data_IF_953341272773
#
_entry.id   IF_953341272773
#
_cell.length_a   1.000
_cell.length_b   1.000
_cell.length_c   1.000
_cell.angle_alpha   90.00
_cell.angle_beta   90.00
_cell.angle_gamma   90.00
#
_symmetry.space_group_name_H-M   'P 1'
#
loop_
_entity.id
_entity.type
_entity.pdbx_description
1 polymer ?
#
# COMPACT_ATOMS: atom_id res chain seq x y z
N UNK A 1 7.50 19.00 -13.77
CA UNK A 1 6.44 18.11 -13.39
C UNK A 1 6.16 18.59 -11.85
N UNK A 2 5.13 17.99 -11.76
CA UNK A 2 4.03 18.44 -10.35
C UNK A 2 4.76 17.55 -9.55
N UNK A 3 5.27 17.73 -7.99
CA UNK A 3 5.45 16.95 -6.94
C UNK A 3 4.54 15.94 -6.66
N UNK A 4 5.38 14.41 -6.45
CA UNK A 4 4.74 13.47 -6.28
C UNK A 4 4.25 13.27 -4.54
N UNK A 5 3.34 13.17 -4.42
CA UNK A 5 2.79 13.22 -2.89
C UNK A 5 2.13 11.48 -2.75
N UNK A 6 3.55 10.58 -2.15
CA UNK A 6 2.95 9.27 -2.28
C UNK A 6 1.99 9.23 -0.79
N UNK A 7 1.08 8.08 -0.96
CA UNK A 7 0.68 7.36 0.53
C UNK A 7 1.66 5.81 -0.16
N UNK A 8 1.91 4.89 1.15
CA UNK A 8 2.57 3.72 0.64
C UNK A 8 1.64 2.79 2.09
N UNK A 9 0.97 2.06 1.16
CA UNK A 9 -0.10 0.80 1.59
C UNK A 9 0.69 -0.26 1.68
N UNK A 10 0.66 -1.25 2.94
CA UNK A 10 1.39 -2.41 3.23
C UNK A 10 2.95 -2.01 2.90
N UNK A 11 3.78 -1.30 3.82
CA UNK A 11 4.56 -0.24 3.60
C UNK A 11 5.45 -1.35 4.40
N UNK A 12 4.98 -2.41 5.48
CA UNK A 12 6.30 -3.21 5.94
C UNK A 12 7.22 -2.35 6.84
N UNK A 13 8.48 -2.81 6.31
CA UNK A 13 9.96 -2.15 7.04
C UNK A 13 10.48 -0.94 6.08
N UNK A 14 9.35 -0.45 5.07
CA UNK A 14 9.41 0.98 4.21
C UNK A 14 10.14 0.90 2.97
N UNK A 15 10.39 -0.50 2.56
CA UNK A 15 11.14 -0.72 1.06
C UNK A 15 11.37 0.05 -0.31
N UNK A 16 9.19 0.36 -0.04
CA UNK A 16 8.90 1.47 -1.17
C UNK A 16 9.66 3.03 -0.88
N UNK A 17 9.14 3.33 0.82
CA UNK A 17 9.58 4.61 0.51
C UNK A 17 11.61 4.82 0.51
N UNK A 18 12.03 3.65 0.28
CA UNK A 18 13.64 3.91 0.54
C UNK A 18 13.63 3.86 -1.26
N UNK A 19 12.92 3.09 -1.70
CA UNK A 19 13.01 2.92 -3.44
C UNK A 19 12.54 3.95 -3.90
N UNK A 20 11.51 4.78 -3.06
CA UNK A 20 11.04 5.72 -3.86
C UNK A 20 12.43 7.61 -3.27
N UNK A 21 12.88 7.26 -2.38
CA UNK A 21 13.98 8.47 -2.55
C UNK A 21 14.83 8.20 -2.87
N UNK A 22 15.51 6.86 -3.41
CA UNK A 22 16.25 6.41 -3.81
C UNK A 22 16.56 6.53 -5.34
N UNK A 23 14.99 6.14 -5.83
CA UNK A 23 15.14 7.11 -7.52
C UNK A 23 15.28 8.39 -7.83
N UNK A 24 15.49 9.25 -7.20
CA UNK A 24 15.37 10.62 -7.39
C UNK A 24 14.45 11.86 -7.54
N UNK A 25 13.29 10.80 -7.61
CA UNK A 25 11.74 11.20 -8.06
C UNK A 25 11.43 12.57 -7.50
N UNK A 26 11.16 13.96 -7.48
CA UNK A 26 10.50 15.25 -6.90
C UNK A 26 9.36 15.19 -6.27
N UNK A 27 9.36 14.32 -5.03
CA UNK A 27 8.34 14.48 -3.80
C UNK A 27 8.93 13.71 -2.45
N UNK A 28 7.52 13.18 -2.03
CA UNK A 28 7.61 12.80 -0.31
C UNK A 28 6.59 11.68 -0.75
N UNK A 29 6.89 11.20 0.60
CA UNK A 29 5.96 9.99 1.18
C UNK A 29 5.17 10.62 1.84
N UNK A 30 4.18 11.28 2.18
CA UNK A 30 2.94 11.71 3.29
C UNK A 30 2.91 10.69 4.57
N UNK A 31 2.63 9.33 4.22
CA UNK A 31 2.11 8.56 5.44
C UNK A 31 2.15 6.90 4.51
N UNK A 32 2.25 6.31 5.76
CA UNK A 32 2.17 4.96 5.68
C UNK A 32 1.69 4.16 6.24
N UNK A 33 1.11 3.19 5.62
CA UNK A 33 -0.40 1.95 6.00
C UNK A 33 0.36 0.94 6.61
N UNK A 34 0.73 -0.29 8.10
CA UNK A 34 0.72 -1.06 8.10
C UNK A 34 0.54 -1.74 9.33
N UNK A 35 -0.46 -2.78 9.41
CA UNK A 35 -0.94 -3.67 10.76
C UNK A 35 0.24 -4.38 11.42
N UNK A 36 1.51 -4.74 10.61
CA UNK A 36 2.42 -5.29 12.00
C UNK A 36 3.04 -4.05 13.09
N UNK A 37 2.79 -4.65 14.08
CA UNK A 37 3.90 -3.58 14.77
C UNK A 37 5.61 -3.61 14.75
N UNK A 38 5.81 -4.35 14.93
CA UNK A 38 7.16 -5.16 14.55
C UNK A 38 7.93 -4.09 13.83
N UNK A 39 7.27 -4.59 12.09
CA UNK A 39 7.96 -3.96 11.21
C UNK A 39 7.40 -2.14 10.95
N UNK A 40 6.06 -1.95 11.78
CA UNK A 40 6.14 -0.68 12.20
C UNK A 40 7.66 0.45 13.18
N UNK A 41 7.86 -0.49 14.07
CA UNK A 41 9.21 -0.55 15.13
C UNK A 41 10.24 -0.19 14.33
N UNK A 42 10.30 -0.90 12.94
CA UNK A 42 11.59 -0.96 12.29
C UNK A 42 11.38 0.19 11.48
N UNK A 43 10.25 0.44 10.75
CA UNK A 43 9.82 1.01 9.86
C UNK A 43 10.45 2.89 10.42
N UNK A 44 9.90 3.01 12.10
CA UNK A 44 10.07 3.76 12.52
C UNK A 44 11.78 4.76 12.87
N UNK A 45 12.60 3.68 13.09
CA UNK A 45 13.68 3.59 13.09
C UNK A 45 14.32 3.94 12.29
N UNK A 46 13.65 3.87 10.96
CA UNK A 46 14.47 4.38 9.62
C UNK A 46 14.30 6.07 9.30
N UNK A 47 12.48 6.04 9.30
CA UNK A 47 11.94 7.46 9.33
C UNK A 47 11.73 8.08 9.79
N UNK A 48 11.90 8.03 11.35
CA UNK A 48 11.33 9.06 12.15
C UNK A 48 9.82 9.02 12.69
N UNK A 49 8.71 8.17 11.96
CA UNK A 49 7.67 8.43 11.89
C UNK A 49 7.20 6.78 11.71
N UNK A 50 6.18 6.70 12.75
CA UNK A 50 5.43 5.41 12.93
C UNK A 50 4.39 5.40 11.38
N UNK A 51 4.32 3.64 10.82
CA UNK A 51 3.33 3.72 10.05
C UNK A 51 1.86 3.93 11.10
N UNK A 52 0.83 4.43 10.08
CA UNK A 52 -0.52 3.90 10.87
C UNK A 52 -1.07 2.76 11.12
N UNK A 53 -1.12 1.89 12.22
CA UNK A 53 -1.40 0.84 12.54
C UNK A 53 -2.99 0.36 12.29
N UNK A 54 -3.26 0.77 11.35
CA UNK A 54 -4.84 0.48 11.00
C UNK A 54 -4.86 -0.34 9.84
N UNK A 55 -5.99 -1.36 9.74
CA UNK A 55 -6.25 -2.23 8.86
C UNK A 55 -6.65 -1.10 7.63
N UNK A 56 -5.86 -1.65 6.69
CA UNK A 56 -6.39 -1.06 5.22
C UNK A 56 -7.94 -1.52 4.46
N UNK A 57 -8.08 -2.61 4.98
CA UNK A 57 -9.73 -2.88 5.08
C UNK A 57 -10.03 -2.26 5.59
N UNK A 58 -10.14 -1.62 6.51
CA UNK A 58 -11.23 -0.42 7.18
C UNK A 58 -11.06 0.88 6.79
N UNK A 59 -9.93 1.74 5.86
CA UNK A 59 -9.66 2.68 5.34
C UNK A 59 -11.05 3.35 4.28
N UNK A 60 -11.57 4.40 4.99
CA UNK A 60 -12.69 5.39 3.79
C UNK A 60 -12.02 6.36 3.48
N UNK A 61 -12.73 6.42 1.96
CA UNK A 61 -12.40 7.44 1.26
C UNK A 61 -11.84 8.93 1.63
N UNK A 62 -12.60 9.03 2.99
CA UNK A 62 -12.40 10.69 3.47
C UNK A 62 -10.81 10.24 4.52
N UNK A 63 -10.70 8.82 4.43
CA UNK A 63 -9.00 8.79 5.50
C UNK A 63 -7.98 8.71 4.32
N UNK A 64 -8.35 8.38 3.33
CA UNK A 64 -7.42 8.65 1.87
C UNK A 64 -7.10 10.07 1.82
N UNK A 65 -8.36 10.53 1.05
CA UNK A 65 -8.42 11.91 0.17
C UNK A 65 -7.78 13.39 0.99
N UNK A 66 -8.05 12.93 2.56
CA UNK A 66 -7.23 13.74 3.80
C UNK A 66 -5.46 14.63 3.53
N UNK A 67 -5.11 13.06 2.89
CA UNK A 67 -3.82 13.37 2.80
C UNK A 67 -3.61 14.58 1.04
N UNK A 68 -4.56 14.68 0.02
CA UNK A 68 -4.32 14.83 -1.01
C UNK A 68 -3.72 14.67 -2.01
N UNK A 69 -2.91 13.14 -1.54
CA UNK A 69 -2.29 12.77 -2.20
C UNK A 69 -1.83 12.10 -3.78
N UNK A 70 -1.62 12.16 -4.51
CA UNK A 70 -1.23 12.06 -6.15
C UNK A 70 -0.66 11.00 -6.43
N UNK A 71 -0.39 10.06 -5.77
CA UNK A 71 0.48 8.72 -6.15
C UNK A 71 0.42 7.01 -4.90
N UNK A 72 -0.01 6.28 -5.20
CA UNK A 72 -0.08 5.23 -3.89
C UNK A 72 1.16 4.14 -4.42
N UNK A 73 1.58 3.86 -3.45
CA UNK A 73 3.08 2.89 -3.76
C UNK A 73 2.15 1.59 -2.44
N UNK A 74 2.49 0.28 -3.12
CA UNK A 74 1.65 -1.23 -2.59
C UNK A 74 2.12 -1.79 -2.79
N UNK A 75 2.60 -2.57 -2.21
CA UNK A 75 3.32 -3.92 -1.91
C UNK A 75 2.20 -4.85 -0.93
N UNK A 76 0.68 -5.81 -1.49
CA UNK A 76 0.05 -6.11 -1.04
C UNK A 76 0.69 -7.71 -0.59
N UNK A 77 0.02 -7.82 0.59
CA UNK A 77 0.53 -9.85 0.93
C UNK A 77 0.45 -10.64 -0.06
N UNK A 78 1.32 -11.57 -0.67
CA UNK A 78 1.46 -12.28 -1.88
C UNK A 78 0.67 -13.69 -1.37
N UNK A 79 0.04 -13.53 0.03
CA UNK A 79 -0.76 -15.24 -0.09
C UNK A 79 -2.52 -14.81 -0.28
N UNK A 80 -3.15 -15.93 -0.96
CA UNK A 80 -3.27 -17.12 -1.33
C UNK A 80 -2.39 -17.46 -2.50
N UNK A 81 -1.80 -16.67 -3.46
CA UNK A 81 -1.39 -16.72 -4.84
C UNK A 81 -0.05 -17.77 -4.77
N UNK A 82 0.44 -18.47 -3.66
CA UNK A 82 1.75 -19.26 -3.20
C UNK A 82 1.22 -20.97 -3.64
N UNK A 83 2.15 -21.26 -3.89
CA UNK A 83 1.58 -22.92 -4.75
C UNK A 83 1.34 -23.90 -3.52
N UNK A 84 0.99 -23.15 -2.33
CA UNK A 84 1.01 -24.51 -1.15
C UNK A 84 -0.29 -23.82 -0.19
N UNK A 85 -1.13 -22.41 -0.82
CA UNK A 85 -2.28 -22.46 0.28
C UNK A 85 -3.17 -23.39 -0.54
N UNK A 86 -4.20 -23.82 0.55
CA UNK A 86 -5.68 -24.20 0.02
C UNK A 86 -6.19 -23.55 -0.48
N UNK A 87 -6.46 -23.66 -1.90
CA UNK A 87 -7.09 -23.16 -2.79
C UNK A 87 -8.87 -22.49 -2.89
N UNK A 88 -8.70 -21.84 -2.05
CA UNK A 88 -9.70 -20.47 -1.37
C UNK A 88 -9.53 -19.36 -1.96
N UNK A 89 -9.58 -18.86 -2.82
CA UNK A 89 -9.46 -17.58 -4.15
C UNK A 89 -9.95 -16.51 -3.35
N UNK A 90 -11.37 -16.16 -3.29
CA UNK A 90 -12.03 -15.22 -2.87
C UNK A 90 -12.62 -15.24 -1.19
N UNK A 91 -12.32 -16.35 -0.52
CA UNK A 91 -12.44 -16.32 0.85
C UNK A 91 -10.74 -16.30 1.43
N UNK A 92 -10.21 -16.06 0.87
CA UNK A 92 -8.92 -15.79 1.92
C UNK A 92 -8.84 -14.28 2.35
N UNK A 93 -8.81 -13.87 3.77
CA UNK A 93 -9.03 -12.94 3.85
C UNK A 93 -8.11 -11.93 4.02
N UNK A 94 -6.87 -12.36 3.55
CA UNK A 94 -5.57 -11.65 3.11
C UNK A 94 -5.65 -10.91 1.94
N UNK A 95 -6.33 -11.14 0.51
CA UNK A 95 -6.26 -10.38 -0.41
C UNK A 95 -7.90 -9.01 0.02
N UNK A 96 -8.80 -9.08 1.27
CA UNK A 96 -9.34 -8.11 1.11
C UNK A 96 -9.16 -6.71 1.50
N UNK A 97 -7.59 -6.44 2.27
CA UNK A 97 -7.44 -5.10 1.97
C UNK A 97 -7.02 -4.48 0.35
N UNK A 98 -6.01 -5.31 -0.06
CA UNK A 98 -6.18 -4.49 -1.53
C UNK A 98 -7.81 -4.56 -2.44
N UNK A 99 -8.93 -5.72 -2.35
CA UNK A 99 -9.89 -5.30 -3.31
C UNK A 99 -10.51 -4.12 -2.58
N UNK A 100 -10.66 -3.81 -1.52
CA UNK A 100 -11.06 -2.70 -0.56
C UNK A 100 -10.23 -1.76 -0.92
N UNK A 101 -9.17 -1.22 -0.99
CA UNK A 101 -7.88 -0.04 -1.23
C UNK A 101 -8.77 0.14 -3.26
N UNK A 102 -8.97 -0.91 -3.72
CA UNK A 102 -9.44 -0.67 -5.30
C UNK A 102 -11.08 -0.28 -5.31
N UNK A 103 -11.71 -0.61 -4.33
CA UNK A 103 -13.36 -0.34 -4.20
C UNK A 103 -13.24 1.32 -3.77
N UNK A 104 -12.44 1.72 -2.44
CA UNK A 104 -11.97 2.65 -2.40
C UNK A 104 -11.70 3.67 -3.94
N UNK A 105 -10.70 3.35 -4.51
CA UNK A 105 -10.10 4.05 -5.48
C UNK A 105 -11.56 4.61 -6.74
N UNK A 106 -12.22 3.66 -6.88
CA UNK A 106 -13.55 3.88 -7.58
C UNK A 106 -14.39 4.85 -7.34
N UNK A 107 -14.39 4.68 -5.81
CA UNK A 107 -15.55 6.13 -4.77
C UNK A 107 -14.42 7.19 -4.55
N UNK A 108 -13.16 7.77 -5.10
CA UNK A 108 -12.53 8.93 -4.57
C UNK A 108 -12.97 9.52 -6.09
N UNK A 109 -13.21 11.31 -5.27
CA UNK A 109 -13.69 12.35 -6.35
C UNK A 109 -12.20 12.83 -6.88
N UNK A 110 -11.07 12.45 -6.50
CA UNK A 110 -9.85 12.87 -6.76
C UNK A 110 -8.74 11.77 -6.79
N UNK A 111 -8.73 10.56 -7.04
CA UNK A 111 -8.28 9.61 -7.19
C UNK A 111 -6.22 9.77 -7.89
N UNK A 112 -5.59 9.33 -7.18
CA UNK A 112 -4.11 9.06 -7.13
C UNK A 112 -4.05 9.01 -9.13
N UNK A 113 -3.25 9.80 -9.69
CA UNK A 113 -2.17 10.16 -10.91
C UNK A 113 -1.53 8.84 -11.20
N UNK A 114 -0.79 8.16 -10.15
CA UNK A 114 0.14 7.32 -10.46
C UNK A 114 -0.27 5.85 -9.56
N UNK A 115 -0.32 5.15 -9.84
CA UNK A 115 -0.36 3.94 -8.84
C UNK A 115 1.17 3.05 -9.37
N UNK A 116 1.82 2.54 -8.23
CA UNK A 116 2.79 1.17 -8.32
C UNK A 116 2.84 0.21 -7.52
N UNK A 117 2.53 -0.69 -7.94
CA UNK A 117 2.05 -1.99 -7.03
C UNK A 117 3.23 -3.04 -7.13
N UNK A 118 3.97 -3.77 -6.18
CA UNK A 118 4.90 -4.51 -6.20
C UNK A 118 3.75 -6.19 -6.05
N UNK A 119 4.43 -6.83 -6.72
CA UNK A 119 3.98 -8.60 -6.19
C UNK A 119 4.86 -9.82 -7.01
N UNK A 120 4.24 -10.82 -6.20
CA UNK A 120 4.71 -12.00 -6.78
C UNK A 120 4.64 -12.48 -8.48
N UNK A 121 5.79 -12.89 -8.52
CA UNK A 121 5.52 -14.07 -10.12
C UNK A 121 4.12 -14.84 -9.92
N UNK A 122 2.98 -14.72 -11.03
CA UNK A 122 2.12 -15.16 -10.98
C UNK A 122 0.94 -14.44 -10.60
N UNK A 123 1.26 -13.09 -10.01
CA UNK A 123 0.17 -12.45 -9.94
C UNK A 123 -0.75 -11.74 -11.08
N UNK A 124 0.11 -11.79 -12.20
CA UNK A 124 -0.89 -10.98 -13.47
C UNK A 124 -1.30 -12.76 -13.96
N UNK A 125 -1.87 -13.56 -13.37
CA UNK A 125 -2.56 -14.65 -13.82
C UNK A 125 -3.64 -15.28 -13.18
N UNK A 126 -3.56 -14.46 -12.06
CA UNK A 126 -4.66 -14.71 -10.92
C UNK A 126 -5.74 -13.61 -11.19
N UNK A 127 -7.24 -14.51 -11.26
CA UNK A 127 -8.65 -13.84 -11.76
C UNK A 127 -9.09 -12.63 -10.52
#
# INVERSE_FOLDING_TARGET
MTSIRALEFFSGIGGLHFGFNASGANGQVLESFDMNQQANDTYKLSFGKSPVSRGIDRLMVKDIEKYNANCWLMSPPCQPYTRGGKLLDDQDNRAKPLLHLLDQLERMKTPPQYLFLENVKNFEVRK
#
